data_IF_744175161328
#
_entry.id   IF_744175161328
#
_cell.length_a   1.000
_cell.length_b   1.000
_cell.length_c   1.000
_cell.angle_alpha   90.00
_cell.angle_beta   90.00
_cell.angle_gamma   90.00
#
_symmetry.space_group_name_H-M   'P 1'
#
loop_
_entity.id
_entity.type
_entity.pdbx_description
1 polymer ?
#
# COMPACT_ATOMS: atom_id res chain seq x y z
N UNK A 1 -12.30 -6.59 -18.77
CA UNK A 1 -12.28 -7.67 -19.26
C UNK A 1 -10.92 -7.45 -20.51
N UNK A 2 -10.07 -7.97 -20.65
CA UNK A 2 -8.47 -7.89 -21.27
C UNK A 2 -8.87 -7.79 -22.69
N UNK A 3 -8.70 -6.41 -23.41
CA UNK A 3 -8.85 -7.15 -25.07
C UNK A 3 -7.86 -7.26 -25.78
N UNK A 4 -7.84 -8.40 -25.99
CA UNK A 4 -6.63 -9.48 -26.53
C UNK A 4 -6.87 -9.05 -28.36
N UNK A 5 -5.99 -8.27 -28.54
CA UNK A 5 -5.54 -7.76 -29.95
C UNK A 5 -5.41 -8.86 -30.85
N UNK A 6 -6.04 -10.16 -31.73
CA UNK A 6 -5.91 -11.33 -31.96
C UNK A 6 -5.27 -11.01 -33.50
N UNK A 7 -4.08 -10.44 -33.79
CA UNK A 7 -4.02 -9.52 -34.83
C UNK A 7 -1.93 -10.85 -35.09
N UNK A 8 -2.35 -11.77 -35.73
CA UNK A 8 -0.78 -13.35 -35.49
C UNK A 8 0.08 -12.48 -35.96
N UNK A 9 0.21 -11.15 -36.39
CA UNK A 9 1.46 -10.07 -37.05
C UNK A 9 2.37 -9.47 -35.82
N UNK A 10 1.62 -9.30 -35.15
CA UNK A 10 2.23 -8.47 -34.07
C UNK A 10 3.50 -9.50 -32.73
N UNK A 11 4.15 -9.46 -32.91
CA UNK A 11 4.97 -10.44 -32.12
C UNK A 11 5.59 -9.15 -30.37
N UNK A 12 5.40 -8.41 -30.65
CA UNK A 12 5.44 -7.39 -29.58
C UNK A 12 4.16 -7.11 -28.80
N UNK A 13 3.62 -7.84 -28.43
CA UNK A 13 2.55 -7.87 -27.49
C UNK A 13 3.20 -6.93 -25.79
N UNK A 14 3.24 -5.61 -26.29
CA UNK A 14 3.01 -4.34 -25.14
C UNK A 14 2.04 -4.62 -24.57
N UNK A 15 1.97 -5.00 -23.05
CA UNK A 15 0.46 -5.14 -22.56
C UNK A 15 0.43 -3.57 -22.01
N UNK A 16 -0.64 -3.13 -22.06
CA UNK A 16 -1.47 -2.00 -22.23
C UNK A 16 -2.37 -2.04 -21.23
N UNK A 17 -1.85 -1.34 -19.75
CA UNK A 17 -2.41 -1.05 -18.63
C UNK A 17 -3.24 -0.11 -18.65
N UNK A 18 -4.49 -0.71 -19.10
CA UNK A 18 -5.72 0.75 -19.80
C UNK A 18 -6.36 0.91 -18.52
N UNK A 19 -6.27 0.35 -17.81
CA UNK A 19 -7.40 0.38 -16.52
C UNK A 19 -6.52 0.03 -15.13
N UNK A 20 -5.40 0.84 -14.63
CA UNK A 20 -4.57 0.27 -13.18
C UNK A 20 -5.40 0.98 -11.95
N UNK A 21 -6.58 2.07 -12.34
CA UNK A 21 -7.38 2.81 -11.20
C UNK A 21 -8.22 1.60 -10.94
N UNK A 22 -8.44 0.52 -12.07
CA UNK A 22 -9.19 -0.47 -11.17
C UNK A 22 -8.92 -1.32 -10.52
N UNK A 23 -7.43 -1.36 -9.95
CA UNK A 23 -6.76 -1.73 -8.93
C UNK A 23 -6.93 -1.22 -7.32
N UNK A 24 -7.53 0.11 -7.19
CA UNK A 24 -7.28 1.31 -6.50
C UNK A 24 -8.61 0.39 -5.32
N UNK A 25 -8.03 0.00 -3.64
CA UNK A 25 -8.82 -0.38 -3.19
C UNK A 25 -8.99 -1.72 -3.50
N UNK A 26 -8.10 -2.48 -4.30
CA UNK A 26 -7.90 -4.43 -4.45
C UNK A 26 -7.24 -4.75 -2.69
N UNK A 27 -7.84 -5.82 -2.48
CA UNK A 27 -7.57 -6.08 -1.34
C UNK A 27 -6.54 -7.60 -1.65
N UNK A 28 -5.37 -7.79 -0.89
CA UNK A 28 -4.13 -8.46 -1.05
C UNK A 28 -4.47 -10.19 -0.42
N UNK A 29 -5.28 -9.55 0.88
CA UNK A 29 -5.04 -10.15 2.22
C UNK A 29 -6.33 -10.55 2.75
N UNK A 30 -7.48 -11.67 2.04
CA UNK A 30 -8.56 -12.15 2.18
C UNK A 30 -8.67 -12.84 3.95
N UNK A 31 -7.82 -12.34 4.43
CA UNK A 31 -7.75 -12.52 5.59
C UNK A 31 -7.78 -11.30 6.79
N UNK A 32 -7.54 -10.43 6.16
CA UNK A 32 -7.14 -9.52 7.14
C UNK A 32 -7.31 -7.58 6.08
N UNK A 33 -8.53 -7.72 5.25
CA UNK A 33 -8.70 -6.55 4.72
C UNK A 33 -8.87 -5.44 5.19
N UNK A 34 -8.10 -4.04 4.41
CA UNK A 34 -7.65 -2.83 6.03
C UNK A 34 -9.10 -2.45 6.44
N UNK A 35 -9.90 -2.47 5.67
CA UNK A 35 -11.30 -2.17 6.71
C UNK A 35 -11.58 -3.10 8.17
N UNK A 36 -11.36 -4.09 7.97
CA UNK A 36 -11.29 -4.44 9.15
C UNK A 36 -10.45 -4.39 10.16
N UNK A 37 -9.03 -3.74 10.15
CA UNK A 37 -8.44 -3.09 10.95
C UNK A 37 -8.46 -1.79 11.26
N UNK A 38 -8.53 -0.88 10.14
CA UNK A 38 -8.34 0.04 10.08
C UNK A 38 -9.58 1.09 9.70
N UNK A 39 -10.18 2.02 10.26
CA UNK A 39 -11.21 2.91 9.93
C UNK A 39 -10.87 4.35 9.04
N UNK A 40 -9.65 4.17 8.53
CA UNK A 40 -9.10 5.56 7.45
C UNK A 40 -8.65 4.55 5.93
N UNK A 41 -8.55 5.92 4.86
CA UNK A 41 -7.80 5.26 4.02
C UNK A 41 -7.12 6.74 3.60
N UNK A 42 -6.09 6.37 3.32
CA UNK A 42 -5.16 7.91 2.94
C UNK A 42 -5.30 7.99 2.12
N UNK A 43 -5.39 9.86 1.16
CA UNK A 43 -5.61 9.84 0.00
C UNK A 43 -4.06 10.08 -0.95
N UNK A 44 -4.33 9.65 -2.12
CA UNK A 44 -3.35 9.50 -3.03
C UNK A 44 -2.80 10.36 -4.43
N UNK A 45 -1.95 11.29 -4.09
CA UNK A 45 -1.78 12.17 -5.04
C UNK A 45 -0.44 11.97 -5.89
N UNK A 46 -0.50 11.56 -7.20
CA UNK A 46 0.58 11.88 -8.55
C UNK A 46 0.67 13.19 -8.44
N UNK A 47 1.41 14.08 -8.58
CA UNK A 47 1.72 15.43 -9.26
C UNK A 47 2.09 15.42 -10.47
N UNK A 48 2.70 16.63 -11.13
CA UNK A 48 2.86 16.54 -12.66
C UNK A 48 4.64 16.51 -12.73
N UNK A 49 4.89 16.12 -11.86
CA UNK A 49 6.44 15.99 -11.63
C UNK A 49 6.54 14.01 -11.16
N UNK A 50 5.73 13.98 -11.52
CA UNK A 50 5.66 11.87 -10.72
C UNK A 50 6.29 11.98 -9.57
N UNK A 51 6.06 13.30 -8.24
CA UNK A 51 6.20 12.48 -7.33
C UNK A 51 4.61 12.08 -6.65
N UNK A 52 4.48 10.89 -5.62
CA UNK A 52 3.43 10.84 -5.18
C UNK A 52 3.44 11.23 -4.02
N UNK A 53 2.46 11.74 -3.58
CA UNK A 53 1.99 12.32 -2.22
C UNK A 53 0.93 11.36 -1.28
N UNK A 54 1.46 10.53 -0.44
CA UNK A 54 0.42 9.98 0.42
C UNK A 54 -0.26 10.60 1.50
N UNK A 55 -1.44 11.46 1.80
CA UNK A 55 -2.11 12.11 3.05
C UNK A 55 -2.74 11.00 3.48
N UNK A 56 -1.59 11.32 5.09
CA UNK A 56 -2.50 10.45 5.74
C UNK A 56 -3.11 11.35 6.91
N UNK A 57 -4.95 11.02 7.74
CA UNK A 57 -5.03 12.02 8.47
C UNK A 57 -4.44 11.76 9.95
N UNK A 58 -4.83 12.54 11.20
CA UNK A 58 -4.36 12.42 12.39
C UNK A 58 -5.05 11.01 12.33
N UNK A 59 -4.14 10.12 13.41
CA UNK A 59 -4.45 8.48 13.78
C UNK A 59 -4.37 8.83 15.54
N UNK A 60 -4.96 7.87 15.99
CA UNK A 60 -5.45 7.60 17.07
C UNK A 60 -5.68 6.16 17.26
N UNK A 61 -5.15 5.10 18.12
CA UNK A 61 -5.19 3.59 18.23
C UNK A 61 -6.43 2.96 18.69
N UNK A 62 -7.32 4.07 19.20
CA UNK A 62 -8.73 3.72 19.65
C UNK A 62 -10.21 4.17 19.02
N UNK A 63 -9.64 5.18 17.49
CA UNK A 63 -10.75 5.75 17.05
C UNK A 63 -10.59 4.85 15.74
N UNK A 64 -9.25 4.73 15.53
CA UNK A 64 -8.93 4.51 13.40
C UNK A 64 -8.52 2.92 13.41
N UNK A 65 -8.26 2.51 14.64
CA UNK A 65 -7.85 1.10 14.48
C UNK A 65 -8.96 0.39 15.06
N UNK A 66 -8.73 -0.90 14.97
CA UNK A 66 -9.53 -2.08 15.73
C UNK A 66 -8.50 -2.87 16.06
N UNK A 67 -7.60 -2.50 17.38
CA UNK A 67 -6.63 -3.02 17.72
C UNK A 67 -7.01 -4.28 18.62
N UNK A 68 -6.11 -5.60 18.27
CA UNK A 68 -6.42 -6.86 18.64
C UNK A 68 -5.82 -6.69 20.60
N UNK A 69 -6.83 -7.59 20.98
CA UNK A 69 -6.94 -7.53 22.15
C UNK A 69 -5.09 -7.49 23.14
N UNK A 70 -5.21 -6.48 24.02
CA UNK A 70 -3.73 -6.24 24.52
C UNK A 70 -2.39 -5.59 23.53
N UNK A 71 -2.73 -5.13 22.51
CA UNK A 71 -2.04 -4.53 21.74
C UNK A 71 -2.05 -2.82 21.92
N UNK A 72 -0.64 -2.08 22.13
CA UNK A 72 -0.73 -0.93 22.32
C UNK A 72 -0.32 0.07 21.40
N UNK A 73 0.52 -0.56 20.48
CA UNK A 73 0.77 0.21 19.26
C UNK A 73 1.20 -0.37 17.88
N UNK A 74 0.70 0.06 17.31
CA UNK A 74 0.81 -0.30 15.48
C UNK A 74 1.56 0.43 14.80
N UNK A 75 2.09 -0.33 14.10
CA UNK A 75 3.39 0.52 12.97
C UNK A 75 3.02 0.43 11.52
N UNK A 76 2.25 1.50 11.03
CA UNK A 76 1.55 1.69 9.72
C UNK A 76 2.92 1.60 8.79
N UNK A 77 2.99 1.15 7.60
CA UNK A 77 4.15 1.19 6.84
C UNK A 77 3.04 1.09 5.27
N UNK A 78 3.86 2.56 4.63
CA UNK A 78 3.57 2.04 3.28
C UNK A 78 4.46 1.94 2.62
N UNK A 79 4.45 1.22 1.50
CA UNK A 79 5.45 0.61 0.07
C UNK A 79 4.94 1.10 -0.93
N UNK A 80 6.06 2.12 -1.63
CA UNK A 80 5.58 2.14 -3.12
C UNK A 80 6.50 1.44 -3.96
N UNK A 81 5.70 0.42 -4.65
CA UNK A 81 6.44 -0.05 -5.81
C UNK A 81 6.06 -0.07 -6.77
N UNK A 82 7.15 0.38 -8.06
CA UNK A 82 7.08 0.25 -8.98
C UNK A 82 7.95 -1.13 -10.16
N UNK A 83 7.14 -1.05 -10.96
CA UNK A 83 7.06 -2.80 -11.72
C UNK A 83 7.36 -1.77 -13.44
N UNK A 84 8.17 -2.53 -13.88
CA UNK A 84 8.39 -2.39 -15.10
C UNK A 84 8.46 -4.03 -15.58
N UNK A 85 6.93 -3.23 -16.21
CA UNK A 85 6.32 -4.65 -17.19
C UNK A 85 6.70 -5.09 -18.10
N UNK A 86 7.65 -4.25 -19.55
CA UNK A 86 8.32 -4.50 -20.38
C UNK A 86 9.94 -5.18 -20.16
N UNK A 87 10.37 -4.93 -18.49
CA UNK A 87 11.18 -5.51 -18.61
C UNK A 87 11.23 -7.05 -18.92
N UNK A 88 12.60 -7.90 -19.33
CA UNK A 88 12.72 -9.19 -19.64
C UNK A 88 13.68 -9.75 -18.59
N UNK A 89 13.93 -9.00 -17.50
CA UNK A 89 14.81 -9.47 -16.27
C UNK A 89 13.63 -9.62 -15.40
N UNK A 90 13.92 -10.57 -15.05
CA UNK A 90 12.99 -11.17 -13.61
C UNK A 90 13.70 -11.07 -12.46
N UNK A 91 13.24 -10.65 -11.24
CA UNK A 91 12.13 -9.53 -10.85
C UNK A 91 12.50 -8.19 -11.45
N UNK A 92 10.99 -7.86 -12.06
CA UNK A 92 10.83 -6.50 -12.42
C UNK A 92 10.44 -5.63 -12.05
N UNK A 93 10.36 -5.92 -10.38
CA UNK A 93 9.49 -5.91 -9.04
C UNK A 93 10.37 -4.66 -8.04
N UNK A 94 10.55 -3.66 -7.76
CA UNK A 94 11.35 -2.69 -6.79
C UNK A 94 10.27 -1.87 -5.93
N UNK A 95 10.96 -2.22 -4.65
CA UNK A 95 10.27 -0.72 -3.33
C UNK A 95 10.88 0.14 -3.68
N UNK A 96 10.42 1.21 -4.53
CA UNK A 96 10.65 2.22 -4.51
C UNK A 96 11.51 3.29 -3.20
N UNK A 97 9.91 3.38 -2.64
CA UNK A 97 10.43 4.32 -1.40
C UNK A 97 9.40 3.24 -0.62
N UNK A 98 9.32 3.88 1.20
CA UNK A 98 9.05 3.40 1.97
C UNK A 98 8.64 4.19 3.56
N UNK A 99 7.54 4.45 3.95
CA UNK A 99 6.99 4.89 5.15
C UNK A 99 6.43 4.71 6.03
N UNK A 100 6.95 5.36 7.31
CA UNK A 100 6.35 4.07 8.69
C UNK A 100 6.64 5.30 9.66
N UNK A 101 5.26 4.96 10.29
CA UNK A 101 4.88 5.74 11.52
C UNK A 101 4.26 4.84 12.57
N UNK A 102 4.68 5.20 14.15
CA UNK A 102 4.36 4.22 14.87
C UNK A 102 3.16 5.27 15.36
N UNK A 103 2.45 4.51 16.23
CA UNK A 103 0.93 4.98 16.41
C UNK A 103 0.36 4.27 18.00
N UNK A 104 0.56 4.96 18.88
CA UNK A 104 0.48 4.12 20.58
C UNK A 104 -1.17 4.60 21.15
N UNK A 105 -0.76 3.71 22.11
CA UNK A 105 -2.35 4.25 23.08
C UNK A 105 -2.45 5.46 23.45
N UNK A 106 -0.90 5.64 23.82
CA UNK A 106 -0.75 7.56 25.04
C UNK A 106 -0.63 8.74 24.12
N UNK A 107 -0.85 8.42 22.32
CA UNK A 107 -0.40 9.32 21.77
C UNK A 107 -1.19 9.45 20.38
N UNK A 108 -1.80 10.13 19.89
CA UNK A 108 -2.03 10.33 18.58
C UNK A 108 -1.05 10.86 17.84
N UNK A 109 -0.60 10.50 16.39
CA UNK A 109 -0.14 10.42 15.50
C UNK A 109 -0.50 11.57 14.43
N UNK A 110 0.24 12.92 14.59
CA UNK A 110 -0.38 14.35 13.33
C UNK A 110 -0.67 13.58 12.21
N UNK A 111 -1.72 14.51 11.57
CA UNK A 111 -1.74 14.57 10.57
C UNK A 111 -0.67 14.57 9.56
N UNK A 112 -0.30 14.14 8.80
CA UNK A 112 1.42 13.87 7.84
C UNK A 112 0.73 13.59 6.66
N UNK A 113 1.48 14.24 5.34
CA UNK A 113 1.28 14.13 4.07
C UNK A 113 3.00 13.81 3.72
N UNK A 114 3.24 12.49 3.64
CA UNK A 114 4.70 12.60 2.86
C UNK A 114 4.59 12.29 1.49
N UNK A 115 6.49 12.34 1.28
CA UNK A 115 5.96 12.47 -0.76
C UNK A 115 7.49 11.97 -0.83
N UNK A 116 7.28 11.26 -2.14
CA UNK A 116 8.66 10.07 -2.57
C UNK A 116 9.19 11.55 -3.45
N UNK A 117 10.43 10.70 -3.14
CA UNK A 117 11.34 11.10 -5.06
C UNK A 117 10.36 10.96 -5.75
N UNK A 118 11.06 11.87 -7.61
CA UNK A 118 9.84 11.41 -8.76
C UNK A 118 10.23 9.70 -9.18
N UNK A 119 8.93 9.81 -8.64
CA UNK A 119 8.86 8.08 -9.95
C UNK A 119 9.29 7.73 -10.76
N UNK A 120 9.86 6.39 -11.57
CA UNK A 120 10.10 6.14 -12.75
C UNK A 120 9.30 6.60 -14.01
N UNK A 121 9.34 6.92 -15.01
CA UNK A 121 8.32 7.18 -15.91
C UNK A 121 8.52 5.95 -16.53
N UNK A 122 6.80 5.28 -17.10
CA UNK A 122 6.63 4.42 -17.47
C UNK A 122 6.41 3.17 -16.67
N UNK A 123 6.91 3.44 -15.54
CA UNK A 123 6.68 2.19 -14.56
C UNK A 123 5.04 2.29 -13.68
N UNK A 124 4.95 0.80 -14.19
CA UNK A 124 3.42 0.36 -13.47
C UNK A 124 3.41 0.48 -11.54
N UNK A 125 3.10 1.69 -11.23
CA UNK A 125 3.38 2.02 -9.86
C UNK A 125 1.96 1.21 -9.24
N UNK A 126 2.29 0.54 -7.41
CA UNK A 126 1.61 0.09 -6.74
C UNK A 126 2.00 0.39 -5.13
N UNK A 127 0.85 1.05 -4.63
CA UNK A 127 0.96 1.49 -3.45
C UNK A 127 0.45 0.76 -2.38
N UNK A 128 1.29 -0.35 -1.42
CA UNK A 128 1.24 -1.58 -0.25
C UNK A 128 0.94 -0.89 1.14
N UNK A 129 -0.07 -0.97 1.47
CA UNK A 129 -0.22 -0.71 2.97
C UNK A 129 0.05 -1.67 3.99
N UNK A 130 0.40 -1.47 5.01
CA UNK A 130 0.99 -2.45 6.01
C UNK A 130 0.51 -2.52 7.36
N UNK A 131 -1.05 -2.76 7.97
CA UNK A 131 -1.15 -2.45 9.10
C UNK A 131 -0.06 -3.78 10.33
N UNK A 132 0.70 -3.24 11.20
CA UNK A 132 1.15 -4.59 11.87
C UNK A 132 1.29 -3.93 13.70
N UNK A 133 0.26 -4.88 14.23
CA UNK A 133 0.18 -4.50 15.74
C UNK A 133 1.01 -5.08 16.08
N UNK A 134 1.64 -4.34 17.38
CA UNK A 134 2.84 -4.45 18.13
C UNK A 134 2.31 -4.37 19.85
N UNK A 135 2.78 -5.19 20.93
CA UNK A 135 2.60 -5.71 22.25
C UNK A 135 3.97 -5.49 23.07
N UNK A 136 3.68 -4.41 23.86
CA UNK A 136 4.90 -4.53 24.95
C UNK A 136 5.23 -5.69 25.78
N UNK A 137 3.82 -6.69 25.70
CA UNK A 137 4.68 -7.84 26.20
C UNK A 137 3.82 -9.05 25.82
N UNK A 138 4.42 -9.56 24.40
CA UNK A 138 3.38 -10.42 23.86
C UNK A 138 3.31 -12.10 24.60
N UNK A 139 2.16 -12.34 24.58
CA UNK A 139 1.83 -13.68 25.37
C UNK A 139 1.83 -15.04 24.23
N UNK A 140 1.65 -16.14 24.01
CA UNK A 140 2.17 -17.15 23.71
C UNK A 140 0.79 -17.60 22.33
N UNK A 141 -0.41 -16.69 23.12
CA UNK A 141 -1.71 -17.15 21.88
C UNK A 141 -1.67 -15.48 21.22
N UNK A 142 -0.66 -14.49 21.71
CA UNK A 142 -0.91 -13.88 20.80
C UNK A 142 0.24 -13.52 19.57
N UNK A 143 -0.30 -14.19 18.55
CA UNK A 143 0.99 -14.39 17.35
C UNK A 143 1.09 -12.83 17.02
N UNK A 144 2.44 -12.39 16.94
CA UNK A 144 2.58 -11.08 16.41
C UNK A 144 2.15 -10.55 14.65
N UNK A 145 1.18 -11.20 14.57
CA UNK A 145 0.53 -11.72 12.90
C UNK A 145 -0.57 -11.04 12.57
N UNK A 146 -1.13 -9.64 13.48
CA UNK A 146 -2.21 -9.26 12.40
C UNK A 146 -1.64 -8.00 11.49
N UNK A 147 -1.38 -9.06 10.41
CA UNK A 147 -0.93 -7.35 9.13
C UNK A 147 -2.28 -7.58 8.18
N UNK A 148 -2.63 -6.49 8.18
CA UNK A 148 -3.79 -6.26 7.36
C UNK A 148 -2.89 -5.32 5.97
N UNK A 149 -3.21 -5.84 5.01
CA UNK A 149 -2.10 -5.31 3.77
C UNK A 149 -4.01 -5.24 2.33
N UNK A 150 -2.93 -3.66 1.79
CA UNK A 150 -4.13 -3.26 1.00
C UNK A 150 -3.45 -2.69 -0.70
N UNK A 151 -4.00 -3.11 -1.47
CA UNK A 151 -3.66 -2.21 -2.53
C UNK A 151 -4.48 -0.49 -2.69
N UNK A 152 -3.84 0.17 -2.33
CA UNK A 152 -4.39 1.58 -2.45
C UNK A 152 -4.16 2.43 -3.49
N UNK A 153 -3.50 2.62 -4.55
CA UNK A 153 -3.14 3.41 -5.75
C UNK A 153 -2.05 2.13 -6.15
N UNK A 154 -2.74 2.53 -8.05
CA UNK A 154 -1.96 2.02 -9.10
C UNK A 154 -2.31 2.78 -10.45
N UNK A 155 -1.31 3.42 -11.34
CA UNK A 155 -0.80 3.81 -12.07
C UNK A 155 -0.18 3.41 -13.08
#
# INVERSE_FOLDING_TARGET
MAVRNTDPKITNTTVHWDLPKMMVGFEFNKNAEWQSICHFFPEFILDTTQRLSISIPELSLKRDFRPVSKSDRINLTFYVIAVDMNSLSYPSVQVFAEFTTEISSHMSSPATIWTTEPLPPDQMIFVIGICKMNFTKPDKDNKSHTAASCYLWSK
#
